data_IF_956676064033
#
_entry.id   IF_956676064033
#
_cell.length_a   1.000
_cell.length_b   1.000
_cell.length_c   1.000
_cell.angle_alpha   90.00
_cell.angle_beta   90.00
_cell.angle_gamma   90.00
#
_symmetry.space_group_name_H-M   'P 1'
#
loop_
_entity.id
_entity.type
_entity.pdbx_description
1 polymer ?
#
# COMPACT_ATOMS: atom_id res chain seq x y z
N UNK A 1 -18.26 -12.55 -16.17
CA UNK A 1 -17.20 -11.21 -16.07
C UNK A 1 -15.76 -11.87 -16.90
N UNK A 2 -15.79 -11.61 -17.66
CA UNK A 2 -14.69 -10.79 -18.94
C UNK A 2 -12.91 -10.56 -18.18
N UNK A 3 -11.98 -11.02 -18.44
CA UNK A 3 -10.74 -10.13 -17.64
C UNK A 3 -10.39 -8.98 -17.62
N UNK A 4 -11.21 -7.95 -18.72
CA UNK A 4 -11.30 -6.47 -18.79
C UNK A 4 -11.62 -5.81 -17.61
N UNK A 5 -13.22 -6.57 -17.38
CA UNK A 5 -14.23 -6.17 -16.34
C UNK A 5 -13.72 -6.39 -14.98
N UNK A 6 -12.96 -7.46 -14.66
CA UNK A 6 -12.47 -7.63 -13.76
C UNK A 6 -11.66 -6.69 -12.97
N UNK A 7 -10.37 -6.20 -14.66
CA UNK A 7 -8.93 -5.26 -14.12
C UNK A 7 -9.68 -4.04 -13.61
N UNK A 8 -10.61 -3.83 -14.67
CA UNK A 8 -11.09 -2.04 -14.13
C UNK A 8 -11.51 -1.91 -13.21
N UNK A 9 -12.63 -3.19 -12.38
CA UNK A 9 -12.92 -3.04 -11.67
C UNK A 9 -11.98 -2.99 -10.19
N UNK A 10 -11.13 -4.22 -10.45
CA UNK A 10 -9.79 -3.94 -9.49
C UNK A 10 -9.30 -2.43 -9.03
N UNK A 11 -8.84 -2.01 -10.58
CA UNK A 11 -8.35 -0.45 -10.78
C UNK A 11 -9.17 0.51 -10.21
N UNK A 12 -10.68 0.11 -10.15
CA UNK A 12 -11.34 1.29 -9.41
C UNK A 12 -11.22 0.84 -7.55
N UNK A 13 -10.85 -0.34 -7.20
CA UNK A 13 -11.08 -0.67 -5.65
C UNK A 13 -9.59 0.08 -5.26
N UNK A 14 -8.15 -0.21 -6.06
CA UNK A 14 -7.13 0.57 -6.13
C UNK A 14 -6.85 1.92 -6.02
N UNK A 15 -7.47 2.55 -6.92
CA UNK A 15 -7.61 4.11 -7.13
C UNK A 15 -8.46 4.87 -6.36
N UNK A 16 -9.52 4.20 -5.79
CA UNK A 16 -10.54 4.73 -4.71
C UNK A 16 -11.22 4.58 -3.53
N UNK A 17 -10.75 2.90 -3.27
CA UNK A 17 -11.40 2.45 -2.42
C UNK A 17 -10.00 2.34 -1.16
N UNK A 18 -8.50 2.14 -1.47
CA UNK A 18 -7.64 1.67 -1.03
C UNK A 18 -7.01 2.88 -0.50
N UNK A 19 -6.70 4.59 -1.02
CA UNK A 19 -6.63 5.73 -0.75
C UNK A 19 -7.57 6.56 0.45
N UNK A 20 -8.59 6.30 0.20
CA UNK A 20 -9.85 6.04 1.00
C UNK A 20 -9.85 5.97 2.41
N UNK A 21 -9.56 4.53 1.94
CA UNK A 21 -9.18 3.98 3.70
C UNK A 21 -8.41 4.72 4.23
N UNK A 22 -7.15 4.55 3.65
CA UNK A 22 -6.18 5.35 4.22
C UNK A 22 -6.17 6.66 5.29
N UNK A 23 -7.13 7.77 4.93
CA UNK A 23 -7.38 9.20 5.56
C UNK A 23 -8.47 9.55 5.51
N UNK A 24 -9.49 8.63 4.80
CA UNK A 24 -10.79 9.65 4.95
C UNK A 24 -11.67 9.08 6.53
N UNK A 25 -12.36 10.15 6.85
CA UNK A 25 -13.35 10.25 7.84
C UNK A 25 -14.83 9.49 7.93
N UNK A 26 -15.25 9.32 6.64
CA UNK A 26 -16.25 9.06 6.07
C UNK A 26 -16.56 7.51 6.14
N UNK A 27 -15.68 6.97 6.68
CA UNK A 27 -15.68 5.16 6.55
C UNK A 27 -17.00 4.75 8.22
N UNK A 28 -18.01 4.37 7.13
CA UNK A 28 -19.37 3.47 8.26
C UNK A 28 -19.23 2.01 8.69
N UNK A 29 -19.61 1.42 9.62
CA UNK A 29 -19.57 0.05 9.32
C UNK A 29 -19.56 -0.73 8.17
N UNK A 30 -21.02 -0.32 7.42
CA UNK A 30 -21.80 -0.91 6.41
C UNK A 30 -20.64 -0.52 5.55
N UNK A 31 -19.42 0.46 5.17
CA UNK A 31 -18.70 0.78 3.92
C UNK A 31 -17.55 -0.10 4.08
N UNK A 32 -17.27 -0.39 5.62
CA UNK A 32 -15.98 -0.83 5.44
C UNK A 32 -16.13 -2.78 5.34
N UNK A 33 -17.21 -2.57 5.82
CA UNK A 33 -17.58 -4.38 5.65
C UNK A 33 -18.20 -4.65 3.87
N UNK A 34 -18.91 -3.82 2.98
CA UNK A 34 -18.79 -3.69 1.86
C UNK A 34 -17.24 -3.96 1.02
N UNK A 35 -16.14 -2.97 1.68
CA UNK A 35 -14.89 -2.49 1.10
C UNK A 35 -14.38 -4.15 1.31
N UNK A 36 -14.20 -5.08 2.28
CA UNK A 36 -13.44 -5.85 2.77
C UNK A 36 -14.36 -7.44 1.33
N UNK A 37 -15.76 -6.95 1.35
CA UNK A 37 -16.51 -8.23 0.85
C UNK A 37 -15.90 -8.05 -0.98
N UNK A 38 -15.73 -6.67 -1.77
CA UNK A 38 -14.62 -6.33 -2.61
C UNK A 38 -13.22 -7.37 -2.27
N UNK A 39 -12.47 -7.35 -1.62
CA UNK A 39 -11.11 -7.60 -0.99
C UNK A 39 -11.57 -8.94 -1.57
N UNK A 40 -12.12 -9.49 -0.86
CA UNK A 40 -12.40 -11.00 -0.62
C UNK A 40 -12.79 -12.22 -2.16
N UNK A 41 -13.42 -10.72 -2.75
CA UNK A 41 -14.04 -11.24 -4.14
C UNK A 41 -12.61 -11.15 -5.44
N UNK A 42 -11.49 -10.45 -5.01
CA UNK A 42 -10.45 -10.69 -5.89
C UNK A 42 -9.60 -11.44 -5.46
N UNK A 43 -9.33 -12.00 -3.73
CA UNK A 43 -9.17 -13.14 -3.19
C UNK A 43 -9.34 -14.43 -4.37
N UNK A 44 -10.77 -14.32 -4.69
CA UNK A 44 -11.45 -15.72 -4.76
C UNK A 44 -11.30 -15.73 -6.56
N UNK A 45 -10.84 -14.39 -7.10
CA UNK A 45 -10.41 -14.54 -8.61
C UNK A 45 -9.07 -14.59 -8.56
N UNK A 46 -8.49 -14.41 -7.78
CA UNK A 46 -6.83 -15.10 -8.25
C UNK A 46 -6.92 -16.35 -7.95
N UNK A 47 -7.27 -16.95 -6.96
CA UNK A 47 -7.66 -18.27 -6.62
C UNK A 47 -8.21 -19.34 -7.82
N UNK A 48 -9.34 -18.67 -8.31
CA UNK A 48 -9.85 -19.26 -9.57
C UNK A 48 -8.94 -19.25 -10.87
N UNK A 49 -8.07 -17.88 -11.01
CA UNK A 49 -7.44 -18.13 -12.43
C UNK A 49 -5.55 -18.56 -11.91
N UNK A 50 -5.50 -18.91 -10.50
CA UNK A 50 -3.84 -18.94 -10.87
C UNK A 50 -3.62 -20.23 -10.84
N UNK A 51 -4.39 -21.40 -11.42
CA UNK A 51 -3.29 -23.03 -11.53
C UNK A 51 -3.63 -22.99 -13.22
N UNK A 52 -4.27 -21.85 -13.69
CA UNK A 52 -3.90 -21.90 -14.93
C UNK A 52 -3.34 -20.26 -16.25
N UNK A 53 -2.02 -20.67 -16.75
CA UNK A 53 -1.09 -19.83 -16.29
C UNK A 53 -1.75 -18.80 -17.59
N UNK A 54 -2.40 -19.25 -18.40
CA UNK A 54 -2.83 -18.87 -19.53
C UNK A 54 -3.91 -17.60 -19.15
N UNK A 55 -4.86 -17.91 -18.29
CA UNK A 55 -5.62 -16.97 -17.28
C UNK A 55 -4.99 -16.01 -16.65
N UNK A 56 -4.03 -16.50 -15.99
CA UNK A 56 -3.16 -15.64 -15.34
C UNK A 56 -2.45 -14.64 -15.90
N UNK A 57 -1.93 -14.69 -17.23
CA UNK A 57 -1.06 -13.77 -18.17
C UNK A 57 -2.16 -12.98 -18.47
N UNK A 58 -3.13 -13.66 -18.96
CA UNK A 58 -4.35 -12.78 -19.64
C UNK A 58 -4.51 -11.78 -18.62
N UNK A 59 -4.64 -12.24 -17.32
CA UNK A 59 -5.19 -10.97 -16.53
C UNK A 59 -4.75 -10.05 -15.77
N UNK A 60 -3.49 -10.75 -15.99
CA UNK A 60 -2.15 -9.72 -15.74
C UNK A 60 -1.98 -8.72 -16.82
N UNK A 61 -1.70 -9.26 -18.30
CA UNK A 61 -1.65 -8.13 -18.97
C UNK A 61 -2.80 -6.74 -19.21
N UNK A 62 -4.13 -7.39 -18.91
CA UNK A 62 -5.30 -6.42 -18.71
C UNK A 62 -5.17 -5.52 -17.67
N UNK A 63 -4.74 -5.80 -16.38
CA UNK A 63 -4.01 -5.14 -15.02
C UNK A 63 -2.77 -4.10 -15.67
N UNK A 64 -2.12 -4.76 -16.28
CA UNK A 64 -1.00 -3.68 -16.43
C UNK A 64 -1.29 -2.33 -17.55
N UNK A 65 -2.10 -3.20 -18.59
CA UNK A 65 -2.72 -1.91 -19.48
C UNK A 65 -3.41 -0.66 -18.85
N UNK A 66 -4.05 -1.57 -17.80
CA UNK A 66 -4.86 0.14 -17.36
C UNK A 66 -4.24 0.42 -16.07
N UNK A 67 -3.35 -0.10 -15.60
CA UNK A 67 -2.39 0.73 -14.31
C UNK A 67 -1.58 1.70 -14.84
N UNK A 68 -0.33 1.36 -16.06
CA UNK A 68 0.60 1.68 -16.69
C UNK A 68 0.34 3.55 -16.99
N UNK A 69 -0.74 3.80 -16.53
CA UNK A 69 -1.33 4.90 -16.96
C UNK A 69 -1.18 6.53 -16.05
N UNK A 70 -1.37 6.25 -14.70
CA UNK A 70 -1.27 7.44 -13.98
C UNK A 70 -0.57 7.26 -12.40
N UNK A 71 -0.65 6.18 -11.75
CA UNK A 71 -0.03 5.96 -10.25
C UNK A 71 1.38 5.86 -9.83
N UNK A 72 2.06 5.21 -11.01
CA UNK A 72 3.63 4.67 -10.43
C UNK A 72 4.17 3.37 -9.86
N UNK A 73 2.35 2.68 -9.45
CA UNK A 73 2.10 1.36 -8.88
C UNK A 73 2.50 0.42 -9.51
N UNK A 74 3.57 -0.48 -9.73
CA UNK A 74 2.96 -1.99 -11.08
C UNK A 74 2.07 -2.72 -9.84
N UNK A 75 1.12 -2.68 -10.16
CA UNK A 75 0.01 -3.54 -9.73
C UNK A 75 0.14 -4.92 -11.02
N UNK A 76 -0.15 -6.18 -10.18
CA UNK A 76 -0.14 -7.61 -11.12
C UNK A 76 -1.27 -8.33 -10.63
N UNK A 77 -1.42 -9.26 -11.08
CA UNK A 77 -2.53 -10.41 -10.98
C UNK A 77 -2.41 -10.73 -9.50
N UNK A 78 -0.56 -11.45 -9.01
CA UNK A 78 -0.26 -11.91 -8.13
C UNK A 78 -0.90 -10.73 -6.70
N UNK A 79 -0.90 -9.65 -7.04
CA UNK A 79 -1.68 -8.79 -5.47
C UNK A 79 -2.57 -9.22 -5.59
N UNK A 80 -3.59 -9.65 -5.88
CA UNK A 80 -5.22 -10.07 -5.56
C UNK A 80 -5.04 -10.89 -4.61
N UNK A 81 -4.28 -12.07 -4.40
CA UNK A 81 -4.27 -12.56 -3.52
C UNK A 81 -4.19 -12.05 -2.18
N UNK A 82 -3.75 -10.42 -2.29
CA UNK A 82 -3.72 -10.07 -0.61
C UNK A 82 -4.26 -8.78 -0.38
N UNK A 83 -5.50 -8.23 -1.06
CA UNK A 83 -6.32 -7.57 -1.05
C UNK A 83 -6.89 -7.30 -0.09
N UNK A 84 -7.58 -8.20 0.72
CA UNK A 84 -7.82 -7.79 2.18
C UNK A 84 -6.63 -7.43 3.01
N UNK A 85 -5.51 -7.98 3.24
CA UNK A 85 -4.39 -7.22 3.81
C UNK A 85 -4.33 -6.24 3.45
N UNK A 86 -3.75 -5.65 2.51
CA UNK A 86 -3.45 -4.63 1.97
C UNK A 86 -5.09 -3.29 2.02
N UNK A 87 -6.13 -3.54 2.27
CA UNK A 87 -7.09 -2.86 2.39
C UNK A 87 -6.85 -3.02 4.40
N UNK A 88 -6.88 -4.22 5.03
CA UNK A 88 -6.92 -3.87 5.94
C UNK A 88 -5.43 -2.75 6.96
N UNK A 89 -4.05 -3.01 5.85
CA UNK A 89 -3.09 -2.19 6.64
C UNK A 89 -3.22 -0.88 6.46
N UNK A 90 -4.16 -0.22 5.07
CA UNK A 90 -4.45 1.16 4.97
C UNK A 90 -5.84 1.22 5.73
N UNK A 91 -6.30 0.91 6.25
CA UNK A 91 -7.31 1.21 7.42
C UNK A 91 -6.74 1.31 8.77
N UNK A 92 -5.75 0.46 9.09
CA UNK A 92 -5.20 0.72 10.35
C UNK A 92 -4.07 2.31 10.02
N UNK A 93 -3.74 2.03 9.59
CA UNK A 93 -3.42 3.68 8.77
C UNK A 93 -3.93 4.82 9.18
N UNK A 94 -5.25 4.98 9.16
CA UNK A 94 -6.44 5.98 9.24
C UNK A 94 -6.29 6.26 10.36
N UNK A 95 -6.00 7.62 10.67
CA UNK A 95 -6.21 8.11 12.35
C UNK A 95 -7.59 8.43 12.92
N UNK A 96 -8.27 8.26 11.97
CA UNK A 96 -9.76 8.41 12.02
C UNK A 96 -10.83 6.68 12.60
N UNK A 97 -9.86 5.65 12.27
CA UNK A 97 -10.68 4.31 12.77
C UNK A 97 -9.62 4.08 13.80
N UNK A 98 -10.01 3.54 14.98
CA UNK A 98 -10.16 3.17 15.84
C UNK A 98 -9.62 1.81 15.79
N UNK A 99 -8.62 1.13 16.03
CA UNK A 99 -7.89 -0.22 16.04
C UNK A 99 -9.03 -1.17 15.99
N UNK A 100 -9.61 -1.00 17.55
CA UNK A 100 -10.47 -2.03 18.16
C UNK A 100 -11.35 -2.33 17.58
N UNK A 101 -11.87 -1.68 17.12
CA UNK A 101 -13.03 -1.14 15.75
C UNK A 101 -13.13 -2.06 15.02
N UNK A 102 -11.63 -2.02 14.16
CA UNK A 102 -11.31 -2.57 12.68
C UNK A 102 -11.30 -3.97 13.09
N UNK A 103 -10.80 -4.23 14.28
CA UNK A 103 -10.41 -5.90 14.42
C UNK A 103 -11.68 -6.68 14.82
N UNK A 104 -12.99 -5.59 15.69
CA UNK A 104 -14.24 -5.92 15.54
C UNK A 104 -14.84 -6.60 14.68
N UNK A 105 -14.56 -5.59 13.88
CA UNK A 105 -15.13 -5.71 12.03
C UNK A 105 -14.62 -6.63 10.99
N UNK A 106 -13.13 -7.17 11.35
CA UNK A 106 -12.74 -8.08 10.52
C UNK A 106 -12.97 -9.13 11.46
N UNK A 107 -13.28 -9.22 12.45
CA UNK A 107 -14.07 -10.82 13.27
C UNK A 107 -15.07 -10.92 12.81
N UNK A 108 -15.96 -10.30 12.33
CA UNK A 108 -17.31 -10.03 11.96
C UNK A 108 -17.61 -10.73 10.41
N UNK A 109 -16.77 -9.93 9.56
CA UNK A 109 -16.75 -10.34 8.39
C UNK A 109 -16.15 -11.17 7.78
N UNK A 110 -14.48 -12.29 8.80
CA UNK A 110 -13.95 -12.82 8.74
C UNK A 110 -13.27 -13.39 7.44
N UNK A 111 -12.56 -12.34 6.41
CA UNK A 111 -11.93 -12.73 5.59
C UNK A 111 -10.98 -13.42 5.38
N UNK A 112 -10.98 -14.97 4.70
CA UNK A 112 -10.24 -15.91 4.68
C UNK A 112 -8.71 -15.76 4.74
N UNK A 113 -8.18 -14.91 4.59
CA UNK A 113 -7.21 -15.16 4.51
C UNK A 113 -6.44 -13.86 4.65
N UNK A 114 -6.68 -13.10 5.51
CA UNK A 114 -6.30 -11.88 6.38
C UNK A 114 -6.00 -12.53 8.10
N UNK A 115 -4.95 -12.65 8.35
CA UNK A 115 -4.29 -12.45 9.44
C UNK A 115 -3.86 -10.74 9.91
N UNK A 116 -4.75 -10.75 11.24
CA UNK A 116 -5.22 -9.17 11.36
C UNK A 116 -3.57 -8.84 12.18
N UNK A 117 -3.02 -9.87 13.16
CA UNK A 117 -1.77 -9.48 13.52
C UNK A 117 -0.77 -9.40 12.98
N UNK A 118 -0.74 -10.21 12.09
CA UNK A 118 0.58 -10.13 11.33
C UNK A 118 0.25 -8.95 9.89
N UNK A 119 -0.54 -8.63 9.44
CA UNK A 119 -1.07 -7.12 9.34
C UNK A 119 -0.88 -5.46 10.17
N UNK A 120 -1.09 -5.93 11.18
CA UNK A 120 -0.84 -5.16 12.07
C UNK A 120 0.58 -5.07 12.66
N UNK A 121 1.43 -5.73 12.81
CA UNK A 121 2.79 -5.65 12.41
C UNK A 121 3.71 -5.23 11.14
N UNK A 122 2.75 -5.45 10.60
CA UNK A 122 3.87 -4.60 9.04
C UNK A 122 4.07 -3.37 9.10
N UNK A 123 2.33 -2.78 9.25
CA UNK A 123 2.10 -1.55 9.77
C UNK A 123 2.81 -0.70 10.55
N UNK A 124 2.92 -1.53 11.94
CA UNK A 124 3.71 -0.93 13.18
C UNK A 124 5.51 -0.84 12.56
N UNK A 125 6.01 -1.95 11.92
CA UNK A 125 7.71 -1.96 11.32
C UNK A 125 7.45 -0.90 10.42
N UNK A 126 6.54 -0.87 9.48
CA UNK A 126 6.97 0.44 8.57
C UNK A 126 6.69 1.85 9.47
N UNK A 127 5.76 2.22 10.50
CA UNK A 127 5.77 3.53 11.16
C UNK A 127 7.43 3.89 11.56
N UNK A 128 7.99 2.49 12.18
CA UNK A 128 9.11 2.54 12.98
C UNK A 128 10.04 3.04 11.89
N UNK A 129 9.99 2.19 10.68
CA UNK A 129 11.24 2.86 9.60
C UNK A 129 11.04 4.16 9.15
N UNK A 130 9.75 4.66 9.29
CA UNK A 130 9.90 6.30 8.98
C UNK A 130 9.97 6.92 10.32
N UNK A 131 9.76 6.73 11.25
CA UNK A 131 10.70 7.08 12.69
C UNK A 131 11.91 7.33 12.23
N UNK A 132 12.80 6.19 12.07
CA UNK A 132 14.02 5.91 12.12
C UNK A 132 14.46 6.99 10.79
N UNK A 133 13.76 6.90 9.71
CA UNK A 133 13.97 7.59 8.59
C UNK A 133 14.26 9.54 8.75
N UNK A 134 12.87 9.71 9.08
CA UNK A 134 13.06 11.00 9.62
C UNK A 134 13.92 11.33 10.88
N UNK A 135 14.76 10.92 11.90
CA UNK A 135 15.38 10.85 12.68
C UNK A 135 16.64 10.85 11.63
N UNK A 136 17.28 10.66 11.00
CA UNK A 136 18.26 10.02 10.32
C UNK A 136 17.96 11.47 9.96
N UNK A 137 17.58 12.30 8.96
CA UNK A 137 17.04 13.58 8.55
C UNK A 137 17.43 14.25 9.33
N UNK A 138 17.19 14.50 10.37
CA UNK A 138 17.14 15.15 11.57
C UNK A 138 18.30 15.76 11.58
N UNK A 139 19.17 14.12 11.80
CA UNK A 139 20.97 14.02 11.82
C UNK A 139 21.35 14.67 11.24
N UNK A 140 21.27 15.15 9.90
CA UNK A 140 21.76 14.94 8.60
C UNK A 140 21.89 17.12 8.30
N UNK A 141 20.45 17.64 8.74
CA UNK A 141 20.16 18.69 8.78
C UNK A 141 20.82 19.58 9.83
N UNK A 142 21.18 18.88 11.05
CA UNK A 142 22.15 19.30 12.31
C UNK A 142 23.49 19.52 12.20
N UNK A 143 23.86 18.35 11.83
CA UNK A 143 25.61 18.95 11.68
C UNK A 143 26.34 19.52 10.70
N UNK A 144 25.25 20.39 9.73
CA UNK A 144 25.96 20.97 8.52
C UNK A 144 25.22 22.56 8.24
N UNK A 145 25.34 23.23 9.35
CA UNK A 145 24.82 24.38 9.84
C UNK A 145 25.60 25.40 8.79
N UNK A 146 26.17 25.22 7.87
CA UNK A 146 27.11 26.03 7.15
C UNK A 146 26.68 25.95 5.32
N UNK A 147 25.72 25.26 5.03
CA UNK A 147 25.65 25.25 3.83
C UNK A 147 24.16 25.11 3.18
N UNK A 148 23.03 26.34 4.03
CA UNK A 148 22.00 26.28 3.91
C UNK A 148 21.17 26.14 2.51
N UNK A 149 21.48 26.16 1.39
CA UNK A 149 20.47 25.86 0.00
C UNK A 149 20.85 24.82 -0.13
N UNK A 150 22.30 24.08 -0.43
CA UNK A 150 22.21 22.57 -0.79
C UNK A 150 21.23 21.42 0.30
N UNK A 151 21.12 21.38 1.64
CA UNK A 151 20.20 21.15 2.49
C UNK A 151 18.69 20.97 2.43
N UNK A 152 18.52 22.54 1.93
CA UNK A 152 17.24 22.48 1.87
C UNK A 152 16.75 21.70 0.81
N UNK A 153 17.17 21.57 -0.23
CA UNK A 153 17.03 20.75 -1.66
C UNK A 153 17.46 19.35 -1.77
N UNK A 154 18.04 18.69 -0.70
CA UNK A 154 18.65 17.19 -0.59
C UNK A 154 17.37 17.09 0.71
N UNK A 155 16.92 17.71 1.76
CA UNK A 155 15.29 17.34 2.42
C UNK A 155 14.39 17.28 1.50
N UNK A 156 14.15 18.43 0.72
CA UNK A 156 12.95 17.93 0.08
C UNK A 156 13.13 17.32 -1.21
N UNK A 157 14.02 16.87 -1.92
CA UNK A 157 14.09 15.55 -2.81
C UNK A 157 13.76 14.67 -1.57
N UNK A 158 14.69 14.12 -0.63
CA UNK A 158 14.63 12.99 0.26
C UNK A 158 12.78 12.83 1.12
N UNK A 159 12.18 14.17 1.13
CA UNK A 159 11.06 13.95 1.61
C UNK A 159 10.25 13.50 0.63
N UNK A 160 10.38 14.50 -0.83
CA UNK A 160 9.55 13.57 -1.99
C UNK A 160 9.44 12.04 -2.00
N UNK A 161 10.76 11.95 -2.15
CA UNK A 161 11.03 10.33 -2.73
C UNK A 161 10.37 9.43 -0.79
N UNK A 162 10.23 9.73 0.02
CA UNK A 162 9.54 9.54 1.44
C UNK A 162 8.36 9.47 0.92
N UNK A 163 7.62 10.39 0.50
CA UNK A 163 6.35 10.62 0.47
C UNK A 163 5.96 9.39 -0.59
N UNK A 164 6.75 9.17 -1.67
CA UNK A 164 6.28 8.37 -2.56
C UNK A 164 6.25 6.93 -2.56
N UNK A 165 7.58 6.71 -1.33
CA UNK A 165 7.74 5.55 -1.35
C UNK A 165 6.97 4.97 -0.03
N UNK A 166 6.24 5.93 0.53
CA UNK A 166 5.08 4.94 1.60
C UNK A 166 3.81 5.07 0.74
N UNK A 167 3.80 6.08 -0.40
CA UNK A 167 2.82 5.43 -1.39
C UNK A 167 2.98 3.97 -1.97
N UNK A 168 4.34 3.61 -2.51
CA UNK A 168 4.86 2.01 -2.89
C UNK A 168 4.66 0.94 -1.67
N UNK A 169 5.30 1.61 -0.58
CA UNK A 169 5.30 0.28 0.35
C UNK A 169 4.58 -0.86 0.65
N UNK A 170 3.34 -0.90 0.52
CA UNK A 170 2.77 -1.78 0.38
C UNK A 170 3.05 -3.30 -0.43
N UNK A 171 4.03 -2.97 -1.70
CA UNK A 171 4.88 -3.72 -2.74
C UNK A 171 6.09 -4.26 -2.61
N UNK A 172 7.29 -2.70 -2.40
CA UNK A 172 8.24 -3.24 -2.08
C UNK A 172 9.61 -2.44 -1.16
N UNK A 173 9.05 -2.91 -0.28
CA UNK A 173 10.19 -2.67 0.80
C UNK A 173 11.38 -2.68 0.39
N UNK A 174 11.99 -3.65 0.18
CA UNK A 174 13.26 -3.34 -0.67
C UNK A 174 13.59 -2.37 -1.83
N UNK A 175 12.27 -2.11 -2.54
CA UNK A 175 12.96 -0.91 -2.95
C UNK A 175 13.49 0.38 -2.71
N UNK A 176 12.90 0.53 -1.97
CA UNK A 176 12.88 1.84 -0.55
C UNK A 176 14.18 1.60 0.49
N UNK A 177 14.53 -0.06 0.69
CA UNK A 177 15.71 0.23 1.47
C UNK A 177 17.06 0.58 0.26
N UNK A 178 16.73 -0.16 -0.84
CA UNK A 178 18.47 0.06 -2.27
C UNK A 178 18.21 1.44 -2.22
N UNK A 179 16.92 2.12 -2.47
CA UNK A 179 17.16 3.92 -2.77
C UNK A 179 17.47 4.46 -1.76
N UNK A 180 17.54 4.18 -0.20
CA UNK A 180 17.69 4.72 0.75
C UNK A 180 19.65 4.45 1.18
N UNK A 181 19.84 3.56 1.04
CA UNK A 181 21.06 2.94 1.12
C UNK A 181 22.07 3.41 -0.33
N UNK A 182 21.27 3.97 -1.89
CA UNK A 182 21.84 4.55 -3.06
C UNK A 182 22.44 5.67 -2.62
N UNK A 183 20.92 7.09 -1.96
CA UNK A 183 20.99 8.05 -1.27
C UNK A 183 22.50 8.30 -0.83
N UNK A 184 21.99 6.79 0.68
CA UNK A 184 23.26 7.34 1.67
C UNK A 184 24.63 7.18 1.12
N UNK A 185 24.71 6.21 0.08
CA UNK A 185 25.92 6.21 -0.55
C UNK A 185 26.41 7.01 -1.48
N UNK A 186 25.78 8.11 -1.83
CA UNK A 186 26.28 9.10 -2.63
C UNK A 186 26.84 10.42 -1.89
N UNK A 187 26.68 10.15 -0.17
CA UNK A 187 27.51 10.99 0.24
C UNK A 187 28.63 10.13 1.62
#
# INVERSE_FOLDING_TARGET
MNYSEIAKSYQHFYENIIPKARCSPSWNEKSIADAFLWANFYEQIHDKYSDDAESMKNLDDEIHQLTSSRTGVSYCFKNLKQSSAFLCQSFLQNPNIQKNFLQDMISKIKPSKLDFEEASLEVCELDTLCLELLQSLKFITFQDSNQSLYIEIKAELLLDFLKDAIVHLSTEKQYVLSKVEEIVNIF
#
